data_IF_348479809870
#
_entry.id   IF_348479809870
#
_cell.length_a   1.000
_cell.length_b   1.000
_cell.length_c   1.000
_cell.angle_alpha   90.00
_cell.angle_beta   90.00
_cell.angle_gamma   90.00
#
_symmetry.space_group_name_H-M   'P 1'
#
loop_
_entity.id
_entity.type
_entity.pdbx_description
1 polymer ?
#
# COMPACT_ATOMS: atom_id res chain seq x y z
N UNK A 1 -9.39 24.14 6.40
CA UNK A 1 -9.87 22.78 5.85
C UNK A 1 -9.32 22.17 5.53
N UNK A 2 -8.54 20.80 5.68
CA UNK A 2 -7.87 20.48 4.79
C UNK A 2 -8.47 19.37 3.52
N UNK A 3 -8.52 19.71 2.66
CA UNK A 3 -8.81 18.59 1.23
C UNK A 3 -8.39 17.53 1.62
N UNK A 4 -9.02 17.00 2.26
CA UNK A 4 -8.39 14.86 2.33
C UNK A 4 -8.24 14.51 0.91
N UNK A 5 -8.92 14.78 -0.31
CA UNK A 5 -8.77 14.59 -0.95
C UNK A 5 -9.80 13.52 -1.88
N UNK A 6 -10.18 12.77 -2.72
CA UNK A 6 -10.76 11.91 -3.21
C UNK A 6 -10.29 10.50 -2.67
N UNK A 7 -11.14 9.55 -2.28
CA UNK A 7 -11.09 7.82 -1.73
C UNK A 7 -12.27 7.15 -2.89
N UNK A 8 -11.55 6.08 -3.69
CA UNK A 8 -12.22 5.32 -4.42
C UNK A 8 -12.64 4.39 -3.62
N UNK A 9 -14.21 4.09 -3.59
CA UNK A 9 -14.61 2.97 -3.01
C UNK A 9 -15.47 2.04 -4.16
N UNK A 10 -14.86 0.59 -4.06
CA UNK A 10 -15.43 -0.09 -5.22
C UNK A 10 -16.14 -1.10 -4.07
N UNK A 11 -17.51 -1.23 -4.34
CA UNK A 11 -18.22 -2.03 -3.30
C UNK A 11 -19.53 -2.23 -3.49
N UNK A 12 -20.11 -3.74 -3.47
CA UNK A 12 -21.57 -3.68 -3.97
C UNK A 12 -22.26 -3.55 -3.42
N UNK A 13 -22.47 -3.68 -2.00
CA UNK A 13 -23.30 -3.42 -0.89
C UNK A 13 -23.39 -1.69 -0.23
N UNK A 14 -24.37 -1.53 -0.86
CA UNK A 14 -25.03 -0.36 -0.88
C UNK A 14 -25.01 0.46 0.71
N UNK A 15 -25.13 -0.44 2.05
CA UNK A 15 -24.94 0.00 3.07
C UNK A 15 -23.79 0.09 3.60
N UNK A 16 -22.37 -0.70 3.40
CA UNK A 16 -21.27 -0.57 3.89
C UNK A 16 -20.62 0.84 3.13
N UNK A 17 -21.06 0.75 1.41
CA UNK A 17 -20.52 2.45 1.23
C UNK A 17 -21.25 3.46 1.60
N UNK A 18 -22.53 3.22 2.30
CA UNK A 18 -23.14 4.79 3.08
C UNK A 18 -22.30 4.70 4.44
N UNK A 19 -22.09 3.72 5.13
CA UNK A 19 -21.11 3.91 6.75
C UNK A 19 -19.95 4.40 6.25
N UNK A 20 -19.05 4.03 5.47
CA UNK A 20 -17.85 4.30 4.95
C UNK A 20 -18.01 6.03 4.50
N UNK A 21 -19.23 6.38 3.62
CA UNK A 21 -19.09 7.71 3.23
C UNK A 21 -19.20 8.34 4.32
N UNK A 22 -20.39 8.67 5.12
CA UNK A 22 -20.17 9.56 6.72
C UNK A 22 -19.09 9.52 7.27
N UNK A 23 -18.11 8.48 7.77
CA UNK A 23 -17.17 8.36 7.93
C UNK A 23 -15.83 9.20 7.46
N UNK A 24 -15.62 9.34 6.11
CA UNK A 24 -14.33 9.54 5.31
C UNK A 24 -14.76 10.81 5.38
N UNK A 25 -16.15 11.25 4.94
CA UNK A 25 -16.92 12.81 5.30
C UNK A 25 -16.13 13.24 5.93
N UNK A 26 -16.83 12.71 7.51
CA UNK A 26 -16.24 13.40 8.70
C UNK A 26 -14.57 13.95 9.16
N UNK A 27 -13.71 13.63 8.14
CA UNK A 27 -12.17 13.10 8.60
C UNK A 27 -11.89 14.04 7.09
N UNK A 28 -12.62 14.42 6.44
CA UNK A 28 -12.38 15.47 5.12
C UNK A 28 -12.15 15.55 3.81
N UNK A 29 -12.27 13.75 3.78
CA UNK A 29 -11.83 12.96 2.65
C UNK A 29 -13.38 13.05 1.82
N UNK A 30 -13.43 13.20 0.19
CA UNK A 30 -14.57 12.83 -0.61
C UNK A 30 -14.57 11.07 -0.97
N UNK A 31 -15.72 10.54 -0.49
CA UNK A 31 -15.79 9.27 -0.60
C UNK A 31 -16.43 9.45 -2.71
N UNK A 32 -16.08 8.32 -3.26
CA UNK A 32 -16.47 7.91 -4.60
C UNK A 32 -17.18 6.98 -5.00
N UNK A 33 -18.27 6.31 -4.63
CA UNK A 33 -18.42 5.04 -5.08
C UNK A 33 -18.81 4.11 -6.41
N UNK A 34 -18.33 2.91 -6.64
CA UNK A 34 -18.59 2.57 -7.68
C UNK A 34 -19.17 0.68 -7.47
N UNK A 35 -20.12 0.24 -7.82
CA UNK A 35 -20.50 -0.64 -7.26
C UNK A 35 -20.52 -2.09 -8.04
N UNK A 36 -19.11 -1.87 -8.96
CA UNK A 36 -18.93 -2.87 -9.80
C UNK A 36 -17.32 -2.91 -10.24
N UNK A 37 -16.53 -3.66 -10.95
CA UNK A 37 -15.28 -3.45 -11.01
C UNK A 37 -14.99 -2.34 -12.45
N UNK A 38 -15.63 -2.66 -13.08
CA UNK A 38 -15.50 -1.62 -14.46
C UNK A 38 -16.05 -0.76 -14.06
N UNK A 39 -17.40 -0.02 -13.85
CA UNK A 39 -17.57 1.37 -13.19
C UNK A 39 -16.28 1.69 -12.35
N UNK A 40 -15.84 0.75 -11.24
CA UNK A 40 -14.66 1.47 -10.55
C UNK A 40 -13.36 2.08 -11.43
N UNK A 41 -13.15 0.93 -12.40
CA UNK A 41 -11.61 1.46 -13.18
C UNK A 41 -12.09 2.65 -13.93
N UNK A 42 -13.06 3.15 -14.45
CA UNK A 42 -13.68 4.06 -15.25
C UNK A 42 -13.63 5.52 -14.51
N UNK A 43 -14.55 5.38 -13.13
CA UNK A 43 -13.65 6.20 -12.11
C UNK A 43 -12.57 6.51 -11.84
N UNK A 44 -11.70 5.19 -11.61
CA UNK A 44 -10.20 5.43 -11.19
C UNK A 44 -9.80 6.38 -12.47
N UNK A 45 -9.67 6.47 -13.64
CA UNK A 45 -9.71 7.25 -14.91
C UNK A 45 -9.79 8.71 -14.90
N UNK A 46 -11.18 8.99 -14.27
CA UNK A 46 -11.82 10.25 -14.59
C UNK A 46 -11.36 11.21 -12.49
N UNK A 47 -11.53 10.52 -12.00
CA UNK A 47 -11.43 11.00 -10.87
C UNK A 47 -10.14 11.14 -9.99
N UNK A 48 -8.75 10.91 -10.58
CA UNK A 48 -7.21 10.64 -9.62
C UNK A 48 -7.29 10.58 -8.25
N UNK A 49 -8.07 9.39 -7.88
CA UNK A 49 -8.14 9.29 -6.59
C UNK A 49 -6.95 9.18 -5.56
N UNK A 50 -6.73 9.54 -4.51
CA UNK A 50 -5.70 9.79 -3.37
C UNK A 50 -5.24 7.65 -3.45
N UNK A 51 -6.76 7.41 -2.96
CA UNK A 51 -6.38 6.24 -2.38
C UNK A 51 -8.19 5.06 -2.77
N UNK A 52 -7.76 3.51 -3.21
CA UNK A 52 -8.82 2.84 -3.47
C UNK A 52 -9.28 2.01 -2.44
N UNK A 53 -10.15 1.79 -2.15
CA UNK A 53 -10.91 0.88 -1.46
C UNK A 53 -11.28 0.02 -2.34
N UNK A 54 -11.22 -1.78 -2.04
CA UNK A 54 -11.52 -2.64 -3.46
C UNK A 54 -11.97 -3.71 -2.29
N UNK A 55 -13.38 -3.60 -2.61
CA UNK A 55 -14.07 -5.50 -2.40
C UNK A 55 -13.09 -6.33 -3.34
N UNK A 56 -13.19 -7.17 -2.66
CA UNK A 56 -12.82 -8.59 -3.29
C UNK A 56 -13.80 -9.57 -4.47
N UNK A 57 -14.87 -9.09 -3.49
CA UNK A 57 -15.98 -10.54 -4.02
C UNK A 57 -17.22 -9.89 -5.12
N UNK A 58 -16.67 -8.50 -6.15
CA UNK A 58 -17.38 -7.77 -6.86
C UNK A 58 -18.36 -8.85 -7.76
N UNK A 59 -19.30 -8.58 -8.08
CA UNK A 59 -19.80 -9.05 -9.31
C UNK A 59 -18.83 -8.69 -10.61
N UNK A 60 -19.36 -9.39 -11.78
CA UNK A 60 -18.12 -9.38 -12.81
C UNK A 60 -16.59 -10.03 -12.98
N UNK A 61 -15.97 -8.68 -12.90
CA UNK A 61 -14.72 -8.48 -12.64
C UNK A 61 -14.31 -9.04 -11.06
N UNK A 62 -13.28 -9.71 -10.91
CA UNK A 62 -13.48 -9.58 -9.16
C UNK A 62 -12.54 -8.50 -9.04
N UNK A 63 -11.93 -8.09 -7.58
CA UNK A 63 -11.35 -7.28 -6.88
C UNK A 63 -9.89 -7.47 -7.47
N UNK A 64 -9.48 -8.60 -7.23
CA UNK A 64 -8.47 -9.13 -7.82
C UNK A 64 -7.60 -8.91 -9.10
N UNK A 65 -8.74 -8.92 -9.93
CA UNK A 65 -8.23 -8.15 -11.61
C UNK A 65 -8.47 -7.22 -11.57
N UNK A 66 -9.26 -6.14 -10.48
CA UNK A 66 -9.38 -4.93 -10.73
C UNK A 66 -8.05 -4.61 -10.59
N UNK A 67 -7.30 -4.95 -9.21
CA UNK A 67 -6.15 -4.56 -8.16
C UNK A 67 -5.42 -4.56 -9.38
N UNK A 68 -4.96 -6.11 -10.66
CA UNK A 68 -3.87 -6.50 -11.30
C UNK A 68 -4.41 -5.06 -12.27
N UNK A 69 -5.33 -4.40 -12.98
CA UNK A 69 -5.69 -3.43 -13.90
C UNK A 69 -5.07 -2.16 -13.33
N UNK A 70 -5.65 -2.10 -12.31
CA UNK A 70 -4.79 -0.32 -11.38
C UNK A 70 -3.61 -0.55 -11.64
N UNK A 71 -2.68 -1.64 -10.96
CA UNK A 71 -1.32 -1.71 -10.72
C UNK A 71 -0.42 -1.22 -12.32
N UNK A 72 -1.33 -1.99 -13.39
CA UNK A 72 -0.65 -1.47 -14.88
C UNK A 72 0.12 -0.23 -15.40
N UNK A 73 -1.47 0.79 -14.45
CA UNK A 73 -1.40 1.98 -15.09
C UNK A 73 -1.22 3.10 -13.78
N UNK A 74 -1.43 2.66 -12.54
CA UNK A 74 -1.20 3.50 -11.38
C UNK A 74 -0.31 3.13 -10.06
N UNK A 75 0.30 3.42 -9.67
CA UNK A 75 0.66 3.34 -8.22
C UNK A 75 0.28 3.99 -6.96
N UNK A 76 -1.15 4.37 -6.85
CA UNK A 76 -2.57 4.49 -6.34
C UNK A 76 -2.35 3.83 -4.90
N UNK A 77 -2.66 4.29 -3.56
CA UNK A 77 -2.22 2.79 -3.00
C UNK A 77 -3.78 2.31 -3.17
N UNK A 78 -4.24 0.93 -3.11
CA UNK A 78 -4.98 0.20 -2.79
C UNK A 78 -5.24 -0.47 -1.46
N UNK A 79 -6.44 -0.51 -0.61
CA UNK A 79 -6.73 -1.69 0.10
C UNK A 79 -7.42 -2.25 -0.06
N UNK A 80 -7.39 -3.61 0.21
CA UNK A 80 -8.57 -4.48 -0.19
C UNK A 80 -9.32 -4.92 0.95
N UNK A 81 -10.46 -4.83 0.53
CA UNK A 81 -11.49 -5.17 1.94
C UNK A 81 -12.26 -7.08 1.18
N UNK A 82 -12.55 -8.11 2.23
CA UNK A 82 -13.05 -8.98 2.00
C UNK A 82 -13.52 -9.81 3.03
N UNK A 83 -13.87 -11.13 2.31
CA UNK A 83 -15.29 -11.57 3.58
C UNK A 83 -14.30 -12.67 3.57
N UNK A 84 -13.05 -12.97 3.00
CA UNK A 84 -12.07 -14.25 2.84
C UNK A 84 -11.23 -14.26 4.23
N UNK A 85 -11.08 -14.62 5.40
CA UNK A 85 -10.27 -15.25 6.20
C UNK A 85 -8.99 -16.04 5.92
N UNK A 86 -8.66 -16.32 4.67
CA UNK A 86 -7.89 -17.33 4.65
C UNK A 86 -6.49 -16.72 4.37
N UNK A 87 -5.37 -16.93 4.98
CA UNK A 87 -4.06 -16.68 5.08
C UNK A 87 -3.60 -16.05 3.31
N UNK A 88 -4.32 -17.25 2.59
CA UNK A 88 -4.11 -17.68 1.16
C UNK A 88 -4.26 -16.13 0.56
N UNK A 89 -5.47 -15.93 0.66
CA UNK A 89 -6.15 -14.75 0.12
C UNK A 89 -5.50 -13.68 0.46
N UNK A 90 -5.05 -13.38 1.71
CA UNK A 90 -4.45 -12.27 2.34
C UNK A 90 -3.43 -12.17 1.36
N UNK A 91 -2.45 -13.39 1.09
CA UNK A 91 -0.74 -13.47 0.21
C UNK A 91 -1.06 -12.96 -1.26
N UNK A 92 -2.54 -13.80 -1.57
CA UNK A 92 -2.22 -13.28 -2.98
C UNK A 92 -2.76 -11.85 -3.14
N UNK A 93 -3.58 -11.39 -2.58
CA UNK A 93 -3.81 -9.57 -2.59
C UNK A 93 -2.46 -8.89 -2.51
N UNK A 94 -1.78 -8.91 -1.51
CA UNK A 94 -0.80 -7.95 -1.05
C UNK A 94 0.64 -8.99 -2.42
N UNK A 95 0.61 -9.95 -3.05
CA UNK A 95 1.23 -10.30 -4.30
C UNK A 95 0.80 -9.94 -5.38
N UNK A 96 -0.73 -9.57 -5.81
CA UNK A 96 -1.13 -8.73 -6.91
C UNK A 96 -0.53 -7.27 -7.07
N UNK A 97 -0.53 -6.57 -5.78
CA UNK A 97 0.35 -5.24 -5.34
C UNK A 97 -0.54 -4.79 -4.77
N UNK A 98 -1.24 -5.11 -3.60
CA UNK A 98 -2.14 -4.50 -2.91
C UNK A 98 -1.38 -3.84 -1.81
N UNK A 99 -1.41 -2.88 -1.54
CA UNK A 99 -0.67 -1.63 -0.27
C UNK A 99 -1.57 -2.61 1.29
N UNK A 100 -2.63 -2.79 1.35
CA UNK A 100 -2.85 -3.35 2.68
C UNK A 100 -3.92 -4.14 2.43
N UNK A 101 -4.36 -4.73 3.27
CA UNK A 101 -5.79 -6.14 3.20
C UNK A 101 -6.35 -5.77 4.71
N UNK A 102 -7.80 -5.86 4.40
CA UNK A 102 -8.53 -5.74 5.87
C UNK A 102 -10.12 -7.03 5.96
N UNK A 103 -10.02 -7.48 6.74
CA UNK A 103 -10.87 -8.54 6.58
C UNK A 103 -12.68 -8.10 7.02
N UNK A 104 -13.32 -8.15 6.52
CA UNK A 104 -14.64 -7.75 6.73
C UNK A 104 -15.29 -9.16 8.25
N UNK A 105 -15.56 -8.93 9.22
CA UNK A 105 -16.06 -7.25 9.19
C UNK A 105 -15.02 -6.55 10.00
N UNK A 106 -15.05 -5.62 9.50
CA UNK A 106 -13.58 -4.68 9.90
C UNK A 106 -14.39 -3.39 10.81
N UNK A 107 -13.48 -2.60 11.83
CA UNK A 107 -14.08 -1.30 12.53
C UNK A 107 -13.39 0.13 10.92
N UNK A 108 -14.65 0.65 11.50
CA UNK A 108 -14.71 1.65 10.64
C UNK A 108 -13.44 2.69 10.81
N UNK A 109 -13.49 3.00 12.09
CA UNK A 109 -12.20 3.76 12.34
C UNK A 109 -10.63 2.89 11.62
N UNK A 110 -10.89 1.39 11.90
CA UNK A 110 -9.91 1.57 11.53
C UNK A 110 -8.92 1.60 9.95
N UNK A 111 -10.13 1.33 9.65
CA UNK A 111 -10.10 1.29 8.06
C UNK A 111 -9.73 3.08 7.51
N UNK A 112 -10.37 3.79 8.39
CA UNK A 112 -10.10 5.28 8.26
C UNK A 112 -8.48 5.32 8.74
N UNK A 113 -8.08 5.12 9.64
CA UNK A 113 -6.64 5.13 10.06
C UNK A 113 -5.57 4.61 9.12
N UNK A 114 -6.16 3.47 8.49
CA UNK A 114 -4.95 3.00 7.64
C UNK A 114 -4.89 3.89 6.19
N UNK A 115 -6.20 3.97 5.90
CA UNK A 115 -6.09 5.11 4.40
C UNK A 115 -5.00 6.41 4.82
N UNK A 116 -5.45 6.84 6.34
CA UNK A 116 -5.08 8.34 6.54
C UNK A 116 -3.20 7.86 6.81
N UNK A 117 -3.17 6.35 7.08
CA UNK A 117 -1.49 6.08 7.03
C UNK A 117 -0.80 5.88 6.03
N UNK A 118 -1.42 5.61 4.86
CA UNK A 118 -1.09 5.38 3.95
C UNK A 118 -1.00 6.82 2.87
N UNK A 119 -1.98 7.78 3.35
CA UNK A 119 -2.06 8.71 2.36
C UNK A 119 -0.75 9.69 3.04
N UNK A 120 -0.68 9.72 4.56
CA UNK A 120 0.32 10.83 5.10
C UNK A 120 1.63 10.62 4.52
N UNK A 121 1.76 9.19 4.66
CA UNK A 121 3.44 9.32 3.95
C UNK A 121 4.03 9.35 2.67
N UNK A 122 2.60 9.51 1.91
CA UNK A 122 3.10 10.05 0.42
C UNK A 122 3.52 11.25 0.48
N UNK A 123 2.60 11.87 1.64
CA UNK A 123 2.94 13.53 1.43
C UNK A 123 4.18 14.08 2.51
N UNK A 124 4.38 13.31 3.68
CA UNK A 124 5.59 13.76 4.38
C UNK A 124 7.09 13.04 3.49
N UNK A 125 7.52 13.27 3.07
CA UNK A 125 8.66 14.04 2.51
C UNK A 125 9.85 14.01 3.29
N UNK A 126 10.69 12.98 3.93
CA UNK A 126 11.13 13.54 5.23
C UNK A 126 12.33 14.74 4.76
N UNK A 127 12.07 15.99 5.28
CA UNK A 127 13.04 16.73 5.14
C UNK A 127 14.43 17.24 5.14
N UNK A 128 15.05 16.33 5.68
CA UNK A 128 16.48 16.41 5.95
C UNK A 128 17.29 15.26 4.90
N UNK A 129 16.67 14.01 4.50
CA UNK A 129 17.44 13.28 3.32
C UNK A 129 16.51 12.80 2.68
N UNK A 130 16.67 13.39 1.13
CA UNK A 130 15.62 13.43 0.08
C UNK A 130 16.45 12.25 -0.95
N UNK A 131 17.46 11.62 -0.74
CA UNK A 131 18.00 10.64 -1.12
C UNK A 131 19.03 9.45 -0.44
N UNK A 132 18.16 8.38 -0.46
CA UNK A 132 19.46 7.11 -0.29
C UNK A 132 20.27 6.47 -0.91
N UNK A 133 21.46 5.86 -0.97
CA UNK A 133 22.34 4.99 -1.64
C UNK A 133 22.38 3.50 -1.25
N UNK A 134 22.00 2.76 -1.68
CA UNK A 134 22.27 1.07 -1.30
C UNK A 134 22.54 0.12 -2.29
N UNK A 135 24.02 -0.22 -2.56
CA UNK A 135 23.96 -1.43 -3.58
C UNK A 135 23.90 -1.20 -4.41
N UNK A 136 24.20 0.18 -5.29
CA UNK A 136 23.74 0.85 -6.70
C UNK A 136 22.71 1.22 -6.61
N UNK A 137 21.59 1.24 -6.09
CA UNK A 137 20.45 1.88 -6.18
C UNK A 137 20.29 3.33 -5.38
N UNK A 138 19.50 4.45 -6.01
CA UNK A 138 19.03 5.48 -5.26
C UNK A 138 17.86 5.58 -5.58
N UNK A 139 17.82 5.72 -4.22
CA UNK A 139 16.10 5.98 -3.92
C UNK A 139 15.99 7.26 -3.35
N UNK A 140 15.09 8.22 -4.57
CA UNK A 140 15.00 9.48 -4.02
C UNK A 140 13.00 10.15 -3.40
N UNK A 141 13.59 10.16 -1.75
CA UNK A 141 12.44 10.21 -1.06
C UNK A 141 11.17 11.21 -1.60
N UNK A 142 11.84 12.26 -2.54
CA UNK A 142 11.11 13.53 -3.12
C UNK A 142 9.85 13.18 -3.99
N UNK A 143 10.58 12.35 -5.02
CA UNK A 143 9.78 11.28 -6.07
C UNK A 143 9.31 10.29 -5.96
N UNK A 144 10.03 9.47 -4.70
CA UNK A 144 9.41 8.37 -4.38
C UNK A 144 9.73 7.33 -5.55
N UNK A 145 10.92 7.62 -5.99
CA UNK A 145 11.24 6.62 -7.10
C UNK A 145 12.62 5.86 -6.69
N UNK A 146 12.80 5.15 -7.29
CA UNK A 146 14.27 4.46 -7.45
C UNK A 146 14.85 4.11 -8.68
N UNK A 147 16.15 4.29 -8.82
CA UNK A 147 17.29 4.71 -9.75
C UNK A 147 18.38 3.63 -9.98
N UNK A 148 18.03 2.30 -10.61
CA UNK A 148 19.44 1.65 -10.19
C UNK A 148 20.75 2.18 -11.17
N UNK A 149 21.98 2.23 -11.21
CA UNK A 149 23.30 2.38 -11.25
C UNK A 149 23.24 1.94 -13.04
N UNK A 150 22.77 2.32 -13.81
CA UNK A 150 22.30 1.85 -15.09
C UNK A 150 21.25 2.44 -15.98
N UNK A 151 20.85 3.47 -15.36
CA UNK A 151 19.39 4.13 -15.76
C UNK A 151 18.47 3.82 -15.95
N UNK A 152 17.77 2.96 -15.40
CA UNK A 152 16.27 2.10 -15.00
C UNK A 152 15.91 2.70 -13.85
N UNK A 153 14.64 3.21 -14.59
CA UNK A 153 13.71 4.20 -13.35
C UNK A 153 12.33 3.11 -13.15
N UNK A 154 12.56 2.63 -11.51
CA UNK A 154 11.30 1.53 -11.05
C UNK A 154 10.57 3.06 -10.24
N UNK A 155 9.57 2.29 -10.30
CA UNK A 155 8.14 3.17 -9.63
C UNK A 155 7.73 1.77 -8.42
N UNK A 156 8.33 1.61 -7.18
CA UNK A 156 7.63 0.79 -5.96
C UNK A 156 6.01 1.09 -5.80
N UNK A 157 5.19 0.43 -5.58
CA UNK A 157 3.95 1.15 -4.42
C UNK A 157 4.33 1.94 -3.62
N UNK A 158 3.19 2.71 -2.59
CA UNK A 158 3.13 3.86 -1.87
C UNK A 158 3.67 2.64 -0.68
N UNK A 159 3.56 1.49 -0.32
CA UNK A 159 3.87 0.49 0.72
C UNK A 159 5.05 0.28 0.40
N UNK A 160 5.40 -0.27 -0.67
CA UNK A 160 6.80 -0.55 -0.91
C UNK A 160 8.15 0.52 -0.70
N UNK A 161 7.84 1.47 -1.38
CA UNK A 161 8.75 2.09 -1.10
C UNK A 161 8.96 2.65 0.38
N UNK A 162 8.05 3.04 1.07
CA UNK A 162 7.77 3.29 2.28
C UNK A 162 8.66 1.95 3.39
N UNK A 163 8.48 0.89 3.14
CA UNK A 163 9.78 -0.84 3.26
C UNK A 163 10.54 -0.15 2.94
N UNK A 164 11.19 -0.10 1.56
CA UNK A 164 12.64 0.27 1.20
C UNK A 164 13.34 1.12 1.62
N UNK A 165 12.43 2.63 1.93
CA UNK A 165 13.16 3.57 2.47
C UNK A 165 13.16 3.45 4.10
N UNK A 166 12.34 2.78 4.76
CA UNK A 166 12.79 2.90 6.08
C UNK A 166 13.77 1.05 6.73
N UNK A 167 14.24 0.50 5.70
CA UNK A 167 15.42 -0.31 5.62
C UNK A 167 16.42 0.48 5.12
N UNK A 168 16.66 1.49 4.08
CA UNK A 168 17.56 1.95 3.54
C UNK A 168 18.12 3.41 4.51
N UNK A 169 17.15 3.96 5.55
CA UNK A 169 17.22 4.82 6.19
C UNK A 169 18.01 4.28 7.66
N UNK A 170 17.72 2.89 7.80
CA UNK A 170 18.49 1.94 8.57
C UNK A 170 19.28 0.88 8.09
N UNK A 171 20.05 1.29 7.54
CA UNK A 171 21.59 0.27 6.56
C UNK A 171 22.23 0.09 7.71
N UNK A 172 22.09 -1.41 7.45
CA UNK A 172 23.33 -2.08 8.15
C UNK A 172 22.71 -2.77 9.61
N UNK A 173 21.77 -2.27 9.85
CA UNK A 173 21.08 -2.35 11.35
C UNK A 173 19.67 -3.77 10.74
N UNK A 174 19.66 -5.15 12.08
CA UNK A 174 18.80 -5.92 11.65
C UNK A 174 17.91 -5.62 12.83
N UNK A 175 16.51 -5.56 11.40
CA UNK A 175 14.92 -5.06 11.85
C UNK A 175 14.57 -6.06 12.19
N UNK A 176 13.81 -6.26 12.94
CA UNK A 176 13.06 -7.68 13.58
C UNK A 176 11.53 -7.25 12.20
N UNK A 177 10.43 -8.20 11.93
CA UNK A 177 9.76 -7.56 11.59
C UNK A 177 8.54 -6.91 11.99
N UNK A 178 8.08 -7.45 13.12
CA UNK A 178 6.91 -6.46 14.17
C UNK A 178 7.67 -4.69 14.42
N UNK A 179 9.40 -4.18 13.94
CA UNK A 179 9.60 -3.32 13.81
C UNK A 179 9.22 -2.69 13.01
N UNK A 180 9.35 -3.49 11.60
CA UNK A 180 8.85 -3.07 10.78
C UNK A 180 7.88 -2.39 10.04
N UNK A 181 6.95 -3.25 10.68
CA UNK A 181 5.21 -3.41 10.56
C UNK A 181 4.94 -2.22 10.91
N UNK A 182 5.74 -2.18 12.41
CA UNK A 182 5.14 -0.63 13.05
C UNK A 182 5.73 0.44 12.49
N UNK A 183 6.73 0.30 12.29
CA UNK A 183 7.15 1.85 11.38
C UNK A 183 6.64 1.57 9.89
N UNK A 184 6.21 0.95 9.17
CA UNK A 184 5.86 0.65 8.03
C UNK A 184 4.53 0.99 7.91
N UNK A 185 3.37 0.22 8.81
CA UNK A 185 2.05 0.15 9.16
C UNK A 185 1.61 0.87 9.49
N UNK A 186 1.95 1.07 10.98
CA UNK A 186 2.14 2.10 12.11
C UNK A 186 1.11 1.12 13.32
N UNK A 187 1.53 1.75 14.42
CA UNK A 187 1.44 0.81 15.48
C UNK A 187 -0.36 0.54 15.87
N UNK A 188 -0.91 1.10 15.23
CA UNK A 188 -2.54 0.74 15.36
C UNK A 188 -2.75 -0.47 13.88
N UNK A 189 -1.69 -0.50 13.69
CA UNK A 189 -1.59 -1.87 12.57
C UNK A 189 -1.70 -3.39 13.24
N UNK A 190 -3.34 -3.94 13.10
CA UNK A 190 -3.56 -5.64 13.82
C UNK A 190 -3.00 -6.90 12.79
N UNK A 191 -2.88 -6.28 11.22
CA UNK A 191 -2.74 -7.25 10.20
C UNK A 191 -0.99 -8.26 10.82
N UNK A 192 -0.99 -9.05 10.34
CA UNK A 192 0.25 -10.34 10.65
C UNK A 192 1.71 -9.70 10.07
N UNK A 193 2.53 -10.15 10.35
CA UNK A 193 4.03 -9.79 10.41
C UNK A 193 4.69 -10.53 8.93
N UNK A 194 3.49 -11.33 8.29
CA UNK A 194 3.71 -11.86 7.19
C UNK A 194 3.25 -10.91 5.67
N UNK A 195 2.84 -9.59 6.42
CA UNK A 195 2.66 -8.94 5.38
C UNK A 195 4.24 -8.34 5.01
N UNK A 196 4.58 -8.09 5.94
CA UNK A 196 6.10 -7.52 5.66
C UNK A 196 7.04 -8.87 4.60
N UNK A 197 7.00 -9.61 5.08
CA UNK A 197 7.48 -11.01 4.53
C UNK A 197 7.29 -10.73 2.55
N UNK A 198 5.69 -10.26 2.04
CA UNK A 198 5.23 -10.42 0.96
C UNK A 198 5.74 -9.42 0.01
N UNK A 199 5.93 -8.02 0.44
CA UNK A 199 6.72 -6.73 0.34
C UNK A 199 7.80 -6.32 0.03
N UNK A 200 8.55 -7.51 1.00
CA UNK A 200 9.82 -7.90 0.59
C UNK A 200 10.65 -8.18 -0.45
N UNK A 201 9.57 -9.32 -0.69
CA UNK A 201 9.12 -10.35 -1.92
C UNK A 201 8.76 -9.59 -3.32
N UNK A 202 7.81 -8.63 -3.18
CA UNK A 202 8.10 -7.84 -4.42
C UNK A 202 8.87 -6.60 -4.75
N UNK A 203 9.36 -6.51 -3.57
CA UNK A 203 10.83 -5.47 -3.51
C UNK A 203 11.70 -6.26 -4.33
N UNK A 204 12.47 -7.25 -3.89
CA UNK A 204 13.52 -8.41 -4.62
C UNK A 204 12.80 -8.47 -5.95
N UNK A 205 11.71 -8.38 -6.50
CA UNK A 205 11.12 -9.07 -7.83
C UNK A 205 11.35 -7.54 -8.57
N UNK A 206 11.11 -6.78 -8.13
CA UNK A 206 10.79 -4.83 -8.81
C UNK A 206 12.56 -4.66 -9.13
N UNK A 207 13.01 -4.81 -7.72
CA UNK A 207 14.66 -4.24 -7.98
C UNK A 207 15.79 -5.31 -7.93
N UNK A 208 15.57 -5.98 -9.22
CA UNK A 208 16.54 -7.31 -8.71
C UNK A 208 18.23 -6.75 -8.32
N UNK A 209 18.58 -7.44 -7.81
CA UNK A 209 19.92 -7.02 -7.13
C UNK A 209 19.74 -6.34 -5.49
N UNK A 210 18.44 -5.79 -5.52
CA UNK A 210 18.80 -4.74 -3.99
C UNK A 210 19.11 -5.76 -3.03
N UNK A 211 20.01 -5.47 -1.92
CA UNK A 211 20.84 -6.14 -0.82
C UNK A 211 19.98 -6.51 0.37
N UNK A 212 18.86 -6.39 0.30
CA UNK A 212 17.66 -7.09 1.16
C UNK A 212 18.22 -8.50 2.07
N UNK A 213 18.71 -8.78 2.67
CA UNK A 213 19.06 -10.08 3.35
C UNK A 213 18.09 -10.22 4.11
N UNK A 214 17.32 -11.73 4.43
CA UNK A 214 17.06 -12.28 5.26
C UNK A 214 17.28 -12.59 6.78
N UNK A 215 17.43 -12.23 8.00
CA UNK A 215 17.97 -12.59 9.08
C UNK A 215 17.11 -13.69 9.72
N UNK A 216 17.18 -15.24 8.97
CA UNK A 216 16.59 -16.04 9.76
C UNK A 216 15.91 -16.39 11.13
N UNK A 217 14.39 -15.94 11.69
CA UNK A 217 13.79 -16.07 12.76
C UNK A 217 14.06 -14.49 13.49
N UNK A 218 14.42 -13.92 12.98
CA UNK A 218 14.45 -12.14 13.21
C UNK A 218 13.83 -11.20 12.33
N UNK A 219 14.11 -11.17 11.17
CA UNK A 219 13.59 -10.17 10.20
C UNK A 219 14.43 -9.68 8.93
N UNK A 220 14.52 -8.49 8.67
CA UNK A 220 15.44 -8.09 7.49
C UNK A 220 16.55 -7.26 8.18
N UNK A 221 17.87 -7.10 7.13
CA UNK A 221 18.67 -6.17 6.84
C UNK A 221 18.93 -5.90 5.56
N UNK A 222 19.00 -4.36 5.02
CA UNK A 222 19.81 -4.00 4.13
C UNK A 222 21.09 -3.51 4.49
N UNK A 223 22.15 -4.01 3.23
CA UNK A 223 23.41 -3.70 3.40
C UNK A 223 23.69 -2.30 2.87
N UNK A 224 24.85 -1.60 3.19
CA UNK A 224 25.24 -0.02 2.03
C UNK A 224 25.93 -0.80 0.75
#
# INVERSE_FOLDING_TARGET
MTNGGVVLLIEDEDEIAELLRMAFEREGFRLTHATDGESGLERMRDRDPRAVLLDVGLPGIDGFEVCRRIRAVSDVPVIMLTARDTEIDTIVGLEIGADDYVTKPFSVRELVARVKAVLRRSEEAPVARTVLEVGGFVIDGGRREVTHVGGSVVRPTAREFDLLWYLADNAGLVLSRAQILEAVWGYDYFGETRTVDVHIRQLRKKLDGIPIETIWGVGYRIDS
#
